data_IF_750249189484
#
_entry.id   IF_750249189484
#
_cell.length_a   1.000
_cell.length_b   1.000
_cell.length_c   1.000
_cell.angle_alpha   90.00
_cell.angle_beta   90.00
_cell.angle_gamma   90.00
#
_symmetry.space_group_name_H-M   'P 1'
#
loop_
_entity.id
_entity.type
_entity.pdbx_description
1 polymer ?
#
# COMPACT_ATOMS: atom_id res chain seq x y z
N UNK A 1 7.46 5.13 30.01
CA UNK A 1 6.37 4.82 29.52
C UNK A 1 6.06 4.27 27.88
N UNK A 2 5.61 3.39 27.88
CA UNK A 2 5.55 2.12 26.75
C UNK A 2 4.35 2.88 25.60
N UNK A 3 4.56 2.30 24.26
CA UNK A 3 4.24 3.48 22.88
C UNK A 3 2.66 3.06 23.25
N UNK A 4 2.50 1.66 23.85
CA UNK A 4 1.02 1.02 24.25
C UNK A 4 -0.02 1.83 24.64
N UNK A 5 0.79 2.60 26.25
CA UNK A 5 -0.03 2.99 26.92
C UNK A 5 -0.22 4.59 26.24
N UNK A 6 0.43 4.59 25.19
CA UNK A 6 0.34 6.32 24.89
C UNK A 6 -1.04 5.57 23.76
N UNK A 7 -0.83 4.67 22.74
CA UNK A 7 -1.87 4.65 21.71
C UNK A 7 -3.27 4.34 22.78
N UNK A 8 -3.22 3.33 23.66
CA UNK A 8 -4.79 3.53 24.56
C UNK A 8 -5.10 4.94 25.22
N UNK A 9 -4.34 5.99 25.32
CA UNK A 9 -4.41 6.59 26.03
C UNK A 9 -5.50 7.65 24.75
N UNK A 10 -4.98 7.55 23.54
CA UNK A 10 -5.30 8.52 22.19
C UNK A 10 -6.59 8.36 21.34
N UNK A 11 -6.70 6.73 21.94
CA UNK A 11 -7.17 5.99 21.05
C UNK A 11 -8.55 5.54 21.49
N UNK A 12 -9.52 5.84 23.07
CA UNK A 12 -10.15 5.80 23.25
C UNK A 12 -11.38 4.55 22.84
N UNK A 13 -11.72 3.43 22.98
CA UNK A 13 -12.77 2.96 22.89
C UNK A 13 -13.60 3.07 23.83
N UNK A 14 -15.02 3.15 23.07
CA UNK A 14 -16.16 3.31 23.93
C UNK A 14 -16.52 1.95 24.79
N UNK A 15 -17.33 2.18 25.94
CA UNK A 15 -17.53 0.84 26.12
C UNK A 15 -18.68 -0.04 25.36
N UNK A 16 -18.90 -1.28 25.44
CA UNK A 16 -20.36 -1.79 24.62
C UNK A 16 -21.31 -1.57 25.56
N UNK A 17 -22.74 -1.70 24.82
CA UNK A 17 -24.01 -1.04 25.68
C UNK A 17 -24.73 -2.47 26.50
N UNK A 18 -24.36 -2.16 27.99
CA UNK A 18 -24.94 -3.05 29.13
C UNK A 18 -26.56 -3.62 28.97
N UNK A 19 -26.74 -4.51 28.39
CA UNK A 19 -27.92 -5.31 28.06
C UNK A 19 -28.33 -5.66 29.30
N UNK A 20 -29.26 -5.20 29.87
CA UNK A 20 -29.81 -5.29 30.93
C UNK A 20 -31.23 -6.78 31.01
N UNK A 21 -30.74 -7.79 32.16
CA UNK A 21 -31.52 -8.99 32.24
C UNK A 21 -33.09 -8.50 33.00
N UNK A 22 -33.95 -8.53 31.88
CA UNK A 22 -35.71 -8.35 32.22
C UNK A 22 -35.51 -9.72 32.55
N UNK A 23 -36.78 -10.24 34.07
CA UNK A 23 -37.38 -11.35 35.02
C UNK A 23 -38.23 -11.39 34.21
N UNK A 24 -38.56 -12.89 33.25
CA UNK A 24 -40.08 -13.81 33.63
C UNK A 24 -39.83 -15.30 32.66
N UNK A 25 -40.62 -16.26 33.00
CA UNK A 25 -41.99 -16.15 33.45
C UNK A 25 -42.68 -17.33 32.98
N UNK A 26 -42.13 -18.79 33.30
CA UNK A 26 -42.75 -19.56 33.49
C UNK A 26 -43.84 -20.12 32.93
N UNK A 27 -43.88 -20.68 31.80
CA UNK A 27 -45.32 -22.28 31.58
C UNK A 27 -44.40 -23.38 30.34
N UNK A 28 -44.25 -24.26 30.55
CA UNK A 28 -45.71 -25.44 30.86
C UNK A 28 -46.85 -25.42 29.57
N UNK A 29 -46.90 -26.52 28.77
CA UNK A 29 -46.41 -27.49 28.70
C UNK A 29 -47.81 -28.59 27.51
N UNK A 30 -47.04 -29.69 27.10
CA UNK A 30 -47.97 -30.82 26.32
C UNK A 30 -47.23 -31.54 24.86
N UNK A 31 -47.70 -32.57 24.78
CA UNK A 31 -47.40 -33.39 23.96
C UNK A 31 -47.99 -34.36 22.89
N UNK A 32 -48.28 -35.02 21.66
CA UNK A 32 -49.12 -35.44 21.16
C UNK A 32 -49.36 -34.59 20.06
N UNK A 33 -49.85 -34.89 18.61
CA UNK A 33 -50.00 -36.71 18.41
C UNK A 33 -49.67 -36.62 16.34
N UNK A 34 -49.44 -37.74 16.09
CA UNK A 34 -49.05 -38.24 14.90
C UNK A 34 -50.12 -38.04 13.47
N UNK A 35 -49.49 -38.05 12.19
CA UNK A 35 -50.20 -38.42 11.30
C UNK A 35 -49.51 -38.88 10.09
N UNK A 36 -49.65 -39.99 9.64
CA UNK A 36 -49.16 -40.70 8.41
C UNK A 36 -49.78 -41.08 7.16
N UNK A 37 -49.17 -41.09 5.79
CA UNK A 37 -47.90 -41.76 5.52
C UNK A 37 -47.26 -41.18 4.62
N UNK A 38 -46.49 -41.30 3.46
CA UNK A 38 -46.07 -43.14 2.78
C UNK A 38 -44.64 -43.19 2.42
N UNK A 39 -44.77 -43.96 1.76
CA UNK A 39 -42.93 -44.76 1.88
C UNK A 39 -41.99 -44.94 0.18
N UNK A 40 -40.62 -44.65 0.25
CA UNK A 40 -40.24 -44.78 -0.89
C UNK A 40 -38.72 -45.05 -0.51
N UNK A 41 -38.32 -46.35 -0.84
CA UNK A 41 -36.49 -46.43 -0.71
C UNK A 41 -36.15 -45.70 -2.21
N UNK A 42 -34.68 -45.68 -2.28
CA UNK A 42 -33.76 -45.96 -3.25
C UNK A 42 -32.22 -45.53 -2.86
N UNK A 43 -31.06 -46.48 -3.26
CA UNK A 43 -30.23 -46.73 -2.57
C UNK A 43 -28.85 -45.29 -3.01
N UNK A 44 -28.16 -45.28 -2.20
CA UNK A 44 -26.85 -44.94 -2.05
C UNK A 44 -26.33 -45.26 -3.30
N UNK A 45 -25.57 -44.59 -4.27
CA UNK A 45 -24.12 -45.47 -5.26
C UNK A 45 -23.84 -44.00 -5.75
N UNK A 46 -22.45 -43.74 -5.92
CA UNK A 46 -21.63 -42.57 -6.58
C UNK A 46 -21.69 -42.43 -8.00
N UNK A 47 -21.58 -41.13 -8.61
CA UNK A 47 -21.14 -40.82 -9.71
C UNK A 47 -19.68 -40.49 -10.09
N UNK A 48 -18.92 -41.58 -10.46
CA UNK A 48 -17.92 -40.86 -11.43
C UNK A 48 -18.13 -41.41 -13.12
N UNK A 49 -19.05 -40.41 -13.89
CA UNK A 49 -19.06 -41.07 -15.17
C UNK A 49 -18.00 -41.21 -16.05
N UNK A 50 -18.01 -42.21 -16.63
CA UNK A 50 -17.21 -42.50 -17.56
C UNK A 50 -17.14 -42.03 -19.15
N UNK A 51 -15.80 -42.29 -20.02
CA UNK A 51 -15.63 -42.27 -21.51
C UNK A 51 -14.98 -40.87 -22.03
N UNK A 52 -13.99 -41.08 -23.21
CA UNK A 52 -14.32 -42.31 -23.71
C UNK A 52 -13.49 -43.30 -24.28
N UNK A 53 -14.02 -44.02 -25.25
CA UNK A 53 -13.21 -45.50 -25.45
C UNK A 53 -13.39 -45.43 -26.89
N UNK A 54 -12.74 -45.62 -27.99
CA UNK A 54 -12.36 -46.27 -29.45
C UNK A 54 -11.30 -47.78 -29.37
N UNK A 55 -11.69 -48.50 -30.52
CA UNK A 55 -11.18 -49.72 -30.17
C UNK A 55 -10.63 -50.18 -31.42
N UNK A 56 -9.16 -50.80 -30.83
CA UNK A 56 -8.46 -51.86 -32.48
C UNK A 56 -8.50 -53.09 -31.87
N UNK A 57 -7.97 -54.00 -32.48
CA UNK A 57 -7.95 -55.50 -32.11
C UNK A 57 -6.55 -55.88 -32.56
N UNK A 58 -6.84 -57.41 -31.25
CA UNK A 58 -5.63 -58.54 -30.99
C UNK A 58 -4.16 -58.54 -31.88
N UNK A 59 -3.36 -58.42 -31.16
CA UNK A 59 -2.32 -59.86 -31.44
C UNK A 59 -1.44 -60.44 -30.60
N UNK A 60 -1.12 -61.59 -30.41
CA UNK A 60 -0.59 -61.83 -29.21
C UNK A 60 0.77 -62.14 -29.38
N UNK A 61 2.11 -61.49 -29.01
CA UNK A 61 3.16 -62.40 -29.22
C UNK A 61 4.59 -62.05 -27.99
N UNK A 62 5.41 -63.02 -27.76
CA UNK A 62 5.65 -63.69 -26.54
C UNK A 62 7.06 -62.80 -26.39
N UNK A 63 7.10 -62.28 -24.96
CA UNK A 63 8.17 -61.91 -24.62
C UNK A 63 9.19 -61.54 -24.80
N UNK A 64 10.47 -59.85 -24.76
CA UNK A 64 11.72 -59.87 -23.96
C UNK A 64 11.77 -58.42 -22.82
N UNK A 65 12.07 -58.70 -21.65
CA UNK A 65 12.88 -57.76 -21.61
C UNK A 65 13.78 -56.64 -22.15
N UNK A 66 13.32 -54.98 -21.85
CA UNK A 66 14.56 -54.40 -22.24
C UNK A 66 14.13 -52.83 -21.58
N UNK A 67 14.95 -52.45 -20.90
CA UNK A 67 15.20 -51.43 -20.36
C UNK A 67 14.92 -49.73 -21.23
N UNK A 68 14.04 -48.79 -21.19
CA UNK A 68 14.05 -47.78 -22.07
C UNK A 68 13.20 -46.70 -20.56
N UNK A 69 14.06 -45.75 -20.31
CA UNK A 69 13.50 -44.55 -19.56
C UNK A 69 12.63 -43.44 -20.55
N UNK A 70 11.62 -42.67 -20.50
CA UNK A 70 11.11 -42.14 -20.75
C UNK A 70 9.90 -41.40 -19.87
N UNK A 71 10.67 -40.31 -18.55
CA UNK A 71 9.76 -39.69 -17.63
C UNK A 71 9.56 -38.07 -18.48
N UNK A 72 8.48 -38.36 -19.17
CA UNK A 72 7.62 -36.95 -19.30
C UNK A 72 7.82 -36.31 -18.24
N UNK A 73 9.12 -35.14 -19.07
CA UNK A 73 9.22 -34.17 -17.45
C UNK A 73 7.87 -33.05 -17.99
N UNK A 74 6.61 -32.76 -17.32
CA UNK A 74 5.83 -32.25 -17.31
C UNK A 74 6.33 -30.78 -17.16
N UNK A 75 6.81 -29.86 -18.05
CA UNK A 75 7.59 -28.65 -18.22
C UNK A 75 6.92 -27.19 -17.35
N UNK A 76 6.99 -27.51 -16.28
CA UNK A 76 5.40 -26.47 -15.78
C UNK A 76 6.18 -25.00 -16.12
N UNK A 77 5.24 -24.74 -17.04
CA UNK A 77 5.81 -23.27 -17.67
C UNK A 77 6.23 -21.85 -16.36
N UNK A 78 7.26 -21.64 -16.06
CA UNK A 78 7.57 -20.65 -15.18
C UNK A 78 7.51 -19.18 -15.72
N UNK A 79 6.11 -18.97 -16.10
CA UNK A 79 5.46 -17.96 -16.10
C UNK A 79 5.86 -16.91 -15.44
N UNK A 80 7.25 -16.37 -15.13
CA UNK A 80 7.87 -15.12 -14.33
C UNK A 80 6.59 -13.81 -14.41
N UNK A 81 5.57 -13.90 -14.34
CA UNK A 81 5.07 -12.27 -13.71
C UNK A 81 5.72 -11.86 -12.92
N UNK A 82 6.39 -10.73 -13.36
CA UNK A 82 7.52 -9.27 -12.79
C UNK A 82 6.20 -9.39 -11.43
N UNK A 83 6.18 -9.64 -10.48
CA UNK A 83 5.73 -9.84 -9.38
C UNK A 83 5.98 -8.46 -8.62
N UNK A 84 6.01 -7.05 -9.47
CA UNK A 84 6.67 -5.66 -8.84
C UNK A 84 5.55 -5.66 -7.04
N UNK A 85 6.74 -5.47 -6.07
CA UNK A 85 6.41 -5.69 -4.76
C UNK A 85 5.13 -4.20 -4.76
N UNK A 86 4.23 -4.79 -4.00
CA UNK A 86 3.10 -3.35 -3.66
C UNK A 86 3.91 -2.34 -2.77
N UNK A 87 5.03 -2.80 -1.82
CA UNK A 87 5.87 -1.61 -1.90
C UNK A 87 6.26 -0.66 -2.50
N UNK A 88 7.36 -1.32 -3.64
CA UNK A 88 7.86 -0.67 -4.48
C UNK A 88 6.43 0.29 -5.45
N UNK A 89 5.91 -0.28 -5.70
CA UNK A 89 4.27 0.33 -6.23
C UNK A 89 3.87 1.56 -5.59
N UNK A 90 4.04 1.41 -3.80
CA UNK A 90 3.59 2.44 -2.84
C UNK A 90 4.44 3.66 -3.02
N UNK A 91 6.14 3.50 -3.10
CA UNK A 91 7.14 3.76 -3.30
C UNK A 91 7.31 4.72 -3.97
N UNK A 92 6.86 4.23 -5.36
CA UNK A 92 7.19 5.17 -6.71
C UNK A 92 5.82 5.97 -6.47
N UNK A 93 4.74 5.28 -6.16
CA UNK A 93 3.54 6.40 -5.96
C UNK A 93 3.89 7.33 -4.79
N UNK A 94 4.69 7.88 -3.79
CA UNK A 94 5.16 8.42 -3.23
C UNK A 94 5.94 9.35 -3.75
N UNK A 95 6.97 9.34 -4.46
CA UNK A 95 7.68 9.61 -5.06
C UNK A 95 7.34 10.68 -6.12
N UNK A 96 6.67 10.29 -6.91
CA UNK A 96 5.65 10.49 -7.71
C UNK A 96 5.14 11.56 -7.72
N UNK A 97 3.88 11.23 -6.70
CA UNK A 97 3.05 12.46 -5.89
C UNK A 97 3.52 13.89 -6.08
N UNK A 98 4.67 13.64 -5.17
CA UNK A 98 4.87 14.96 -4.86
C UNK A 98 6.29 15.31 -5.63
N UNK A 99 6.76 15.06 -6.53
CA UNK A 99 7.68 15.35 -7.46
C UNK A 99 6.42 15.94 -8.80
N UNK A 100 5.37 15.46 -8.91
CA UNK A 100 4.38 16.20 -9.76
C UNK A 100 4.32 17.14 -9.38
N UNK A 101 3.87 17.48 -7.97
CA UNK A 101 2.84 18.61 -7.19
C UNK A 101 3.93 19.54 -6.45
N UNK A 102 5.06 19.28 -6.23
CA UNK A 102 6.43 20.66 -5.33
C UNK A 102 6.78 21.48 -6.19
N UNK A 103 7.23 20.66 -7.30
CA UNK A 103 7.89 21.63 -8.20
C UNK A 103 7.09 21.89 -9.22
N UNK A 104 6.04 21.70 -9.44
CA UNK A 104 5.09 22.30 -10.44
C UNK A 104 4.72 23.30 -9.53
N UNK A 105 4.33 23.63 -8.19
CA UNK A 105 3.79 24.75 -7.42
C UNK A 105 5.19 25.61 -7.48
N UNK A 106 6.13 25.45 -7.02
CA UNK A 106 7.75 26.10 -6.56
C UNK A 106 8.06 27.28 -8.52
N UNK A 107 7.53 25.78 -9.51
CA UNK A 107 7.84 26.93 -11.13
C UNK A 107 6.47 27.34 -11.41
N UNK A 108 5.86 27.60 -10.61
CA UNK A 108 4.44 27.91 -11.29
C UNK A 108 4.56 29.61 -10.41
N UNK A 109 4.79 29.41 -9.21
CA UNK A 109 5.40 30.69 -7.72
C UNK A 109 6.22 31.50 -8.58
N UNK A 110 7.70 30.80 -8.76
CA UNK A 110 8.72 31.54 -9.32
C UNK A 110 8.48 32.40 -10.72
N UNK A 111 7.05 31.83 -11.47
CA UNK A 111 7.14 32.61 -12.57
C UNK A 111 6.33 33.77 -12.60
N UNK A 112 5.46 34.04 -11.18
CA UNK A 112 5.20 34.89 -11.20
C UNK A 112 6.43 36.32 -10.84
N UNK A 113 7.17 36.15 -11.07
CA UNK A 113 9.02 36.59 -11.18
C UNK A 113 8.87 37.90 -12.58
N UNK A 114 8.61 36.36 -13.20
CA UNK A 114 8.87 37.20 -14.92
C UNK A 114 10.17 36.94 -15.50
N UNK A 115 11.14 36.25 -14.76
CA UNK A 115 12.44 35.72 -14.93
C UNK A 115 12.54 33.88 -15.51
N UNK A 116 12.54 33.51 -16.49
CA UNK A 116 12.80 32.16 -16.71
C UNK A 116 13.78 31.62 -16.19
N UNK A 117 14.87 32.58 -16.39
CA UNK A 117 16.12 31.91 -15.54
C UNK A 117 16.14 31.34 -13.84
N UNK A 118 14.95 32.06 -13.51
CA UNK A 118 14.63 32.08 -11.56
C UNK A 118 13.96 30.59 -11.93
N UNK A 119 13.47 30.54 -12.95
CA UNK A 119 12.17 29.27 -12.57
C UNK A 119 12.77 27.72 -12.96
N UNK A 120 13.49 28.02 -13.90
CA UNK A 120 14.86 26.79 -14.15
C UNK A 120 15.82 27.02 -12.92
N UNK A 121 16.54 27.15 -12.48
CA UNK A 121 17.61 27.73 -12.19
C UNK A 121 16.86 27.13 -10.71
N UNK A 122 16.33 27.56 -9.67
CA UNK A 122 15.40 27.51 -8.47
C UNK A 122 14.63 25.96 -8.51
N UNK A 123 13.89 25.36 -9.64
CA UNK A 123 13.04 24.09 -10.11
C UNK A 123 14.10 23.12 -9.97
N UNK A 124 15.33 23.79 -11.32
CA UNK A 124 16.19 22.43 -10.74
C UNK A 124 17.18 22.09 -9.43
N UNK A 125 17.24 23.48 -8.15
CA UNK A 125 17.95 23.08 -7.58
C UNK A 125 16.80 22.57 -6.31
N UNK A 126 15.46 22.81 -6.50
CA UNK A 126 14.66 22.08 -5.38
C UNK A 126 14.10 20.73 -5.51
N UNK A 127 14.78 20.69 -7.21
CA UNK A 127 14.11 19.13 -7.70
C UNK A 127 14.63 17.95 -7.45
N UNK A 128 16.40 18.75 -7.49
CA UNK A 128 17.76 17.68 -6.83
C UNK A 128 17.73 17.39 -5.47
N UNK A 129 17.70 19.01 -4.62
CA UNK A 129 17.67 18.72 -3.22
C UNK A 129 16.58 17.83 -2.70
N UNK A 130 15.06 17.89 -3.30
CA UNK A 130 13.85 17.17 -3.10
C UNK A 130 14.33 15.87 -3.22
N UNK A 131 14.20 15.31 -4.60
CA UNK A 131 14.61 13.85 -5.02
C UNK A 131 15.83 13.05 -4.14
N UNK A 132 16.71 13.94 -3.38
CA UNK A 132 18.19 12.93 -2.23
C UNK A 132 17.46 13.25 -1.12
N UNK A 133 16.50 13.98 -0.21
CA UNK A 133 15.54 14.35 0.70
C UNK A 133 14.88 13.18 0.79
N UNK A 134 14.29 13.33 0.10
CA UNK A 134 13.14 12.04 0.09
C UNK A 134 13.30 10.69 -0.44
N UNK A 135 14.70 10.29 -1.19
CA UNK A 135 15.20 8.83 -1.23
C UNK A 135 16.33 8.90 0.12
N UNK A 136 16.59 10.01 0.96
CA UNK A 136 17.22 9.75 2.14
C UNK A 136 16.36 9.39 3.08
N UNK A 137 15.30 9.86 3.18
CA UNK A 137 13.75 9.55 3.60
C UNK A 137 13.37 8.16 3.79
N UNK A 138 13.06 7.65 2.44
CA UNK A 138 12.42 6.16 2.08
C UNK A 138 14.14 5.29 2.58
N UNK A 139 15.54 5.68 2.27
CA UNK A 139 16.31 4.89 3.23
C UNK A 139 16.02 4.66 4.83
N UNK A 140 15.86 5.58 5.31
CA UNK A 140 16.03 5.51 6.52
C UNK A 140 14.72 5.16 7.62
N UNK A 141 13.43 5.31 6.73
CA UNK A 141 12.63 4.76 6.63
C UNK A 141 12.51 2.91 6.83
N UNK A 142 12.73 2.50 5.78
CA UNK A 142 12.67 1.13 5.84
C UNK A 142 14.17 0.67 6.56
N UNK A 143 15.33 1.43 6.63
CA UNK A 143 16.18 0.86 7.56
C UNK A 143 15.92 0.86 9.20
N UNK A 144 14.74 1.63 9.42
CA UNK A 144 14.25 1.87 10.81
C UNK A 144 13.41 0.66 10.91
N UNK A 145 12.44 0.49 9.95
CA UNK A 145 11.84 -1.21 10.00
C UNK A 145 12.42 -2.39 10.32
N UNK A 146 13.42 -2.14 9.41
CA UNK A 146 14.69 -3.47 9.79
C UNK A 146 15.26 -3.56 10.92
N UNK A 147 15.65 -2.60 11.63
CA UNK A 147 15.65 -2.22 12.96
C UNK A 147 15.00 -2.67 13.90
N UNK A 148 14.04 -2.34 13.70
CA UNK A 148 12.25 -2.52 14.69
C UNK A 148 12.19 -4.17 14.80
N UNK A 149 11.82 -4.55 13.71
CA UNK A 149 12.11 -5.99 13.00
C UNK A 149 12.98 -6.96 13.74
N UNK A 150 14.45 -6.46 13.74
CA UNK A 150 15.46 -7.01 14.38
C UNK A 150 15.38 -7.16 16.45
N UNK A 151 15.21 -5.64 16.98
CA UNK A 151 14.85 -6.21 18.25
C UNK A 151 13.48 -6.62 18.59
N UNK A 152 12.45 -6.22 17.94
CA UNK A 152 11.30 -7.12 18.28
C UNK A 152 11.49 -8.62 18.54
N UNK A 153 12.39 -9.08 17.31
CA UNK A 153 12.39 -10.75 17.03
C UNK A 153 13.30 -10.59 18.23
N UNK A 154 14.87 -10.21 18.57
CA UNK A 154 15.50 -10.62 19.68
C UNK A 154 14.73 -10.44 21.22
N UNK A 155 14.03 -9.37 21.24
CA UNK A 155 13.27 -9.58 22.76
C UNK A 155 12.23 -10.68 22.58
N UNK A 156 11.24 -11.41 21.43
CA UNK A 156 10.88 -12.38 21.66
C UNK A 156 10.80 -13.53 21.67
N UNK A 157 12.99 -13.60 21.40
CA UNK A 157 13.40 -14.67 21.34
C UNK A 157 14.21 -14.71 23.15
N UNK A 158 14.28 -13.71 23.66
CA UNK A 158 15.24 -13.50 24.67
C UNK A 158 13.37 -13.69 25.91
N UNK A 159 11.90 -13.43 25.64
CA UNK A 159 11.03 -13.71 25.99
C UNK A 159 10.66 -15.42 26.04
N UNK A 160 11.01 -16.58 24.68
CA UNK A 160 10.54 -17.22 24.68
C UNK A 160 11.86 -18.31 25.61
N UNK A 161 12.64 -17.65 25.99
CA UNK A 161 13.76 -18.72 26.84
C UNK A 161 13.63 -18.11 28.22
N UNK A 162 13.26 -17.30 28.67
CA UNK A 162 13.25 -16.17 29.98
C UNK A 162 12.03 -16.45 30.65
N UNK A 163 10.49 -16.26 30.41
CA UNK A 163 9.71 -16.90 30.33
C UNK A 163 8.52 -17.13 29.60
N UNK A 164 8.63 -18.44 29.67
CA UNK A 164 8.12 -19.60 28.45
C UNK A 164 6.33 -19.45 28.58
N UNK A 165 6.37 -19.43 30.20
CA UNK A 165 4.55 -19.01 30.16
C UNK A 165 3.99 -17.78 29.84
N UNK A 166 4.92 -16.27 29.59
CA UNK A 166 4.16 -15.58 29.00
C UNK A 166 3.96 -15.32 27.62
N UNK A 167 5.22 -16.93 27.22
CA UNK A 167 5.25 -16.80 25.88
C UNK A 167 3.58 -17.50 25.01
N UNK A 168 3.48 -18.47 26.02
CA UNK A 168 2.14 -19.13 25.84
C UNK A 168 0.83 -18.39 26.25
N UNK A 169 0.93 -17.66 27.01
CA UNK A 169 -0.09 -16.43 27.03
C UNK A 169 -0.32 -15.73 26.37
N UNK A 170 1.01 -14.88 25.14
CA UNK A 170 0.59 -14.11 24.12
C UNK A 170 0.24 -14.91 22.58
N UNK A 171 0.15 -16.55 22.84
CA UNK A 171 -0.22 -17.53 21.96
C UNK A 171 -2.24 -17.50 21.83
N UNK A 172 -2.58 -17.59 23.70
CA UNK A 172 -3.48 -17.55 23.69
C UNK A 172 -4.47 -16.23 23.28
N UNK A 173 -3.37 -14.80 23.49
CA UNK A 173 -4.23 -13.39 23.05
C UNK A 173 -4.77 -13.65 21.68
N UNK A 174 -3.49 -13.76 20.51
CA UNK A 174 -3.64 -14.00 19.38
C UNK A 174 -5.07 -15.11 19.05
N UNK A 175 -5.08 -16.21 19.52
CA UNK A 175 -6.25 -17.10 18.90
C UNK A 175 -7.86 -16.94 20.12
N UNK A 176 -8.12 -16.56 20.83
CA UNK A 176 -9.40 -16.35 21.85
C UNK A 176 -10.05 -15.55 20.61
N UNK A 177 -9.79 -14.04 19.92
CA UNK A 177 -10.39 -14.17 18.53
C UNK A 177 -11.42 -15.01 17.72
N UNK A 178 -10.65 -16.14 17.55
CA UNK A 178 -11.35 -16.85 16.85
C UNK A 178 -12.51 -18.15 17.60
N UNK A 179 -12.88 -17.55 18.70
CA UNK A 179 -14.06 -18.53 19.61
C UNK A 179 -13.74 -20.22 19.51
N UNK A 180 -12.43 -20.51 19.18
CA UNK A 180 -12.05 -21.78 19.66
C UNK A 180 -12.52 -22.75 20.50
N UNK A 181 -13.03 -24.07 21.05
CA UNK A 181 -13.33 -24.94 21.99
C UNK A 181 -11.87 -24.87 22.80
N UNK A 182 -12.42 -24.87 24.18
CA UNK A 182 -11.36 -24.49 24.87
C UNK A 182 -10.25 -25.77 24.91
N UNK A 183 -10.65 -26.96 24.94
CA UNK A 183 -9.60 -28.11 24.61
C UNK A 183 -8.39 -27.84 23.37
N UNK A 184 -9.15 -27.41 22.42
CA UNK A 184 -8.84 -27.44 21.12
C UNK A 184 -7.40 -26.12 21.56
N UNK A 185 -8.08 -24.99 22.10
CA UNK A 185 -7.20 -24.06 22.19
C UNK A 185 -5.76 -24.09 22.88
N UNK A 186 -5.94 -25.05 24.19
CA UNK A 186 -5.14 -25.05 25.05
C UNK A 186 -4.28 -26.49 23.72
N UNK A 187 -4.73 -27.29 23.89
CA UNK A 187 -3.91 -27.84 22.80
C UNK A 187 -2.95 -27.30 21.95
N UNK A 188 -3.79 -26.49 20.68
CA UNK A 188 -2.90 -25.96 19.99
C UNK A 188 -1.52 -24.98 20.66
N UNK A 189 -2.16 -23.96 21.44
CA UNK A 189 -0.92 -23.58 22.27
C UNK A 189 0.01 -24.31 22.48
N UNK A 190 -0.05 -25.42 23.29
CA UNK A 190 0.54 -26.06 23.38
C UNK A 190 1.91 -27.17 22.69
N UNK A 191 1.47 -27.23 21.74
CA UNK A 191 2.31 -27.32 19.99
C UNK A 191 2.82 -26.39 19.60
N UNK A 192 2.01 -25.02 19.66
CA UNK A 192 2.65 -24.08 19.51
C UNK A 192 4.06 -23.23 19.81
N UNK A 193 3.47 -23.17 21.69
CA UNK A 193 5.01 -23.48 22.41
C UNK A 193 5.43 -24.32 22.23
N UNK A 194 6.02 -25.36 22.08
CA UNK A 194 7.17 -26.26 21.65
C UNK A 194 7.75 -26.13 19.82
N UNK A 195 7.04 -25.44 19.41
CA UNK A 195 7.34 -25.41 17.54
C UNK A 195 8.80 -24.47 17.69
N UNK A 196 9.41 -25.24 16.61
CA UNK A 196 10.98 -24.07 16.03
C UNK A 196 10.52 -22.32 15.26
N UNK A 197 8.99 -22.79 14.88
CA UNK A 197 8.18 -21.52 14.31
C UNK A 197 7.55 -20.63 15.72
N UNK A 198 7.89 -20.83 16.83
CA UNK A 198 6.61 -20.33 17.60
C UNK A 198 7.09 -18.41 17.45
N UNK A 199 8.74 -17.95 17.47
CA UNK A 199 8.79 -16.65 17.18
C UNK A 199 8.54 -16.04 15.97
N UNK A 200 8.63 -17.11 14.83
CA UNK A 200 7.94 -16.52 13.54
C UNK A 200 6.15 -16.27 13.42
N UNK A 201 5.80 -17.09 14.36
CA UNK A 201 4.06 -16.76 14.75
C UNK A 201 3.57 -15.73 15.38
N UNK A 202 4.64 -15.48 16.58
CA UNK A 202 4.66 -14.13 17.28
C UNK A 202 4.61 -12.81 16.88
N UNK A 203 6.21 -12.95 16.18
CA UNK A 203 6.32 -11.71 14.89
C UNK A 203 5.24 -11.24 14.34
N UNK A 204 4.59 -12.52 13.45
CA UNK A 204 3.35 -12.54 12.35
C UNK A 204 2.49 -11.79 13.04
N UNK A 205 1.57 -12.32 14.29
CA UNK A 205 0.53 -12.36 14.89
C UNK A 205 -0.09 -11.75 16.10
N UNK A 206 0.93 -11.54 16.45
CA UNK A 206 1.06 -11.22 18.08
C UNK A 206 1.46 -9.20 17.66
N UNK A 207 3.34 -9.30 17.34
CA UNK A 207 3.79 -8.07 16.77
C UNK A 207 3.37 -7.32 15.36
N UNK A 208 2.59 -8.42 14.62
CA UNK A 208 2.37 -7.89 13.40
C UNK A 208 3.36 -7.20 12.49
N UNK A 209 4.19 -7.38 12.76
CA UNK A 209 5.83 -7.08 12.00
C UNK A 209 6.10 -7.98 11.19
N UNK A 210 6.43 -7.61 9.59
CA UNK A 210 6.85 -8.48 8.59
C UNK A 210 8.43 -8.35 8.46
N UNK A 211 8.69 -9.35 8.07
CA UNK A 211 10.46 -10.11 7.60
C UNK A 211 10.70 -8.81 6.29
N UNK A 212 11.41 -7.72 6.64
CA UNK A 212 11.77 -6.84 5.54
C UNK A 212 13.05 -7.31 5.04
N UNK A 213 12.58 -7.39 3.88
CA UNK A 213 13.64 -7.95 2.60
C UNK A 213 15.46 -7.13 2.50
N UNK A 214 16.22 -7.60 2.45
CA UNK A 214 17.39 -7.10 2.76
C UNK A 214 18.14 -6.17 2.24
N UNK A 215 17.96 -5.67 0.67
CA UNK A 215 17.97 -4.71 -0.22
C UNK A 215 16.98 -3.60 -0.47
N UNK A 216 15.81 -3.57 0.52
CA UNK A 216 14.59 -3.17 0.53
C UNK A 216 15.01 -1.67 0.77
N UNK A 217 16.26 -1.10 1.39
CA UNK A 217 16.13 0.38 2.40
C UNK A 217 16.96 1.18 0.88
N UNK A 218 17.82 0.48 0.02
CA UNK A 218 18.82 0.86 -1.06
C UNK A 218 17.18 1.01 -2.33
N UNK A 219 16.95 -0.10 -2.46
CA UNK A 219 15.41 -0.26 -3.64
C UNK A 219 14.62 1.02 -3.36
N UNK A 220 13.77 1.21 -2.21
CA UNK A 220 12.78 2.28 -1.69
C UNK A 220 13.33 3.99 -2.02
N UNK A 221 14.57 4.18 -1.42
CA UNK A 221 15.28 5.07 -1.70
C UNK A 221 15.65 5.30 -2.89
N UNK A 222 16.24 4.32 -3.67
CA UNK A 222 16.33 4.76 -5.38
C UNK A 222 14.77 4.95 -6.19
N UNK A 223 14.15 4.16 -5.68
CA UNK A 223 12.27 4.59 -6.15
C UNK A 223 11.57 5.63 -6.26
N UNK A 224 11.74 6.47 -4.73
CA UNK A 224 11.34 7.47 -4.18
C UNK A 224 12.08 8.19 -5.27
N UNK A 225 12.71 8.27 -4.75
CA UNK A 225 14.17 9.41 -5.46
C UNK A 225 13.83 9.51 -6.87
N UNK A 226 13.83 8.42 -7.72
CA UNK A 226 13.62 8.51 -8.86
C UNK A 226 11.90 8.74 -9.65
N UNK A 227 11.18 8.42 -8.70
CA UNK A 227 9.73 8.84 -9.12
C UNK A 227 9.65 10.56 -8.97
N UNK A 228 10.27 11.10 -7.83
CA UNK A 228 10.71 12.54 -7.37
C UNK A 228 10.70 13.31 -8.47
N UNK A 229 12.09 13.04 -9.24
CA UNK A 229 13.03 13.60 -10.37
C UNK A 229 12.09 13.17 -11.49
N UNK A 230 11.64 12.07 -12.08
CA UNK A 230 10.74 11.95 -13.28
C UNK A 230 9.49 12.81 -13.43
N UNK A 231 9.05 13.14 -11.98
CA UNK A 231 7.43 13.81 -12.03
C UNK A 231 7.74 15.43 -12.12
N UNK A 232 9.22 15.42 -11.43
CA UNK A 232 9.33 17.37 -11.45
C UNK A 232 9.87 18.06 -12.44
N UNK A 233 10.67 16.82 -13.56
CA UNK A 233 10.89 17.22 -14.44
C UNK A 233 9.87 17.83 -15.52
N UNK A 234 9.08 17.24 -14.97
CA UNK A 234 7.55 17.19 -16.37
C UNK A 234 6.85 18.76 -16.32
N UNK A 235 6.52 19.66 -15.39
CA UNK A 235 6.38 21.12 -14.94
C UNK A 235 7.71 21.62 -15.79
N UNK A 236 8.70 21.66 -15.03
CA UNK A 236 10.06 22.23 -15.88
C UNK A 236 10.05 22.01 -17.60
N UNK A 237 9.62 20.94 -18.05
CA UNK A 237 10.05 20.57 -19.26
C UNK A 237 9.88 22.03 -20.61
N UNK A 238 8.58 22.49 -20.24
CA UNK A 238 8.36 23.77 -21.15
C UNK A 238 9.06 24.78 -20.97
N UNK A 239 9.68 25.12 -20.22
CA UNK A 239 10.75 26.25 -19.92
C UNK A 239 11.81 26.39 -20.34
N UNK A 240 12.30 25.33 -20.97
CA UNK A 240 13.63 24.79 -21.82
C UNK A 240 12.89 25.05 -23.37
N UNK A 241 12.25 25.30 -23.71
CA UNK A 241 11.90 25.43 -25.30
C UNK A 241 11.04 26.88 -25.40
N UNK A 242 10.28 27.49 -24.52
CA UNK A 242 9.75 28.47 -24.71
C UNK A 242 11.09 29.82 -24.88
N UNK A 243 11.07 30.56 -25.54
CA UNK A 243 11.80 31.77 -25.66
C UNK A 243 11.71 32.46 -24.09
N UNK A 244 12.74 32.71 -23.30
CA UNK A 244 13.41 33.15 -22.57
C UNK A 244 12.58 34.49 -21.79
N UNK A 245 11.68 35.28 -22.58
CA UNK A 245 11.12 36.61 -22.48
C UNK A 245 10.25 36.16 -22.26
N UNK A 246 9.02 35.19 -22.78
CA UNK A 246 8.04 34.67 -22.58
C UNK A 246 7.68 33.88 -21.39
N UNK A 247 8.11 34.17 -20.24
CA UNK A 247 7.52 33.14 -19.17
C UNK A 247 5.93 32.71 -19.05
N UNK A 248 5.00 33.68 -19.07
CA UNK A 248 3.85 33.44 -19.35
C UNK A 248 3.42 32.23 -20.02
N UNK A 249 4.05 32.12 -21.16
CA UNK A 249 3.60 31.54 -21.91
C UNK A 249 4.42 30.10 -21.33
N UNK A 250 5.43 30.10 -21.58
CA UNK A 250 5.66 28.66 -20.89
C UNK A 250 5.09 28.04 -19.56
N UNK A 251 4.95 29.12 -18.67
CA UNK A 251 3.95 28.59 -17.49
C UNK A 251 2.30 28.40 -18.29
N UNK A 252 2.15 28.86 -19.06
CA UNK A 252 0.59 28.51 -19.70
C UNK A 252 0.54 26.80 -19.94
N UNK A 253 1.53 26.93 -20.75
CA UNK A 253 2.14 25.12 -20.98
C UNK A 253 2.28 24.28 -19.90
N UNK A 254 3.28 24.67 -19.07
CA UNK A 254 3.65 23.60 -18.14
C UNK A 254 1.78 23.24 -16.99
N UNK A 255 0.94 24.45 -16.96
CA UNK A 255 -0.26 24.08 -16.14
C UNK A 255 -0.91 23.48 -17.40
N UNK A 256 -1.22 23.47 -18.61
CA UNK A 256 -2.05 22.27 -19.36
C UNK A 256 -1.20 20.94 -19.65
N UNK A 257 0.22 20.40 -19.52
CA UNK A 257 0.76 19.21 -19.53
C UNK A 257 0.75 19.14 -17.83
N UNK A 258 0.58 19.35 -17.05
CA UNK A 258 0.41 19.12 -15.35
C UNK A 258 -1.03 19.11 -15.71
N UNK A 259 -1.64 19.74 -15.47
CA UNK A 259 -3.56 18.85 -15.62
C UNK A 259 -3.53 17.80 -15.92
N UNK A 260 -3.26 17.19 -17.20
CA UNK A 260 -2.99 16.14 -17.99
C UNK A 260 -2.26 15.11 -17.05
N UNK A 261 -0.86 15.55 -16.71
CA UNK A 261 -0.11 14.51 -16.03
C UNK A 261 -0.16 14.07 -14.27
N UNK A 262 -1.37 15.23 -13.54
CA UNK A 262 -1.79 14.66 -12.54
C UNK A 262 -3.42 13.94 -12.66
N UNK A 263 -4.00 14.43 -13.88
CA UNK A 263 -4.96 13.32 -13.88
C UNK A 263 -4.47 12.31 -14.57
N UNK A 264 -3.52 11.75 -15.15
CA UNK A 264 -3.25 10.34 -15.73
C UNK A 264 -2.87 10.15 -14.80
N UNK A 265 -2.20 10.41 -13.42
CA UNK A 265 -1.61 9.51 -11.98
C UNK A 265 -2.35 9.54 -11.08
N UNK A 266 -3.49 10.22 -10.92
CA UNK A 266 -4.45 10.25 -9.92
C UNK A 266 -5.26 8.86 -10.57
N UNK A 267 -5.32 8.82 -11.84
CA UNK A 267 -6.33 8.11 -12.65
C UNK A 267 -6.04 6.19 -12.43
N UNK A 268 -4.83 6.37 -12.75
CA UNK A 268 -3.84 5.33 -12.68
C UNK A 268 -3.55 4.78 -11.37
N UNK A 269 -2.99 5.42 -10.61
CA UNK A 269 -3.27 5.21 -9.23
C UNK A 269 -4.58 4.66 -8.27
N UNK A 270 -5.18 5.04 -8.43
CA UNK A 270 -6.71 4.58 -8.24
C UNK A 270 -7.15 3.66 -9.09
N UNK A 271 -6.51 3.30 -10.24
CA UNK A 271 -6.75 2.14 -11.31
C UNK A 271 -5.87 0.36 -10.54
N UNK A 272 -4.85 1.10 -10.00
CA UNK A 272 -4.04 0.12 -9.48
C UNK A 272 -5.15 -0.95 -8.15
N UNK A 273 -5.25 0.38 -7.16
CA UNK A 273 -6.49 0.02 -5.65
C UNK A 273 -7.76 -0.27 -6.30
N UNK A 274 -8.27 -0.11 -6.92
CA UNK A 274 -9.70 -0.37 -7.53
C UNK A 274 -9.89 -1.54 -8.61
N UNK A 275 -8.86 -2.07 -9.25
CA UNK A 275 -9.06 -2.57 -10.40
C UNK A 275 -9.50 -1.75 -11.51
N UNK A 276 -9.26 -2.52 -12.79
CA UNK A 276 -9.15 -1.79 -13.84
C UNK A 276 -10.50 -1.79 -14.74
N UNK A 277 -11.56 -2.87 -13.54
CA UNK A 277 -12.54 -3.39 -15.20
C UNK A 277 -14.12 -2.44 -14.20
N UNK A 278 -14.57 -2.15 -14.93
CA UNK A 278 -16.38 -1.76 -14.49
C UNK A 278 -16.58 -0.56 -14.44
N UNK A 279 -17.40 0.04 -14.75
CA UNK A 279 -17.74 1.78 -14.84
C UNK A 279 -17.64 2.34 -13.11
N UNK A 280 -17.82 1.65 -11.98
CA UNK A 280 -18.01 2.04 -10.66
C UNK A 280 -15.97 2.45 -10.52
N UNK A 281 -15.39 1.25 -11.00
CA UNK A 281 -13.65 1.58 -10.80
C UNK A 281 -13.27 2.87 -11.82
N UNK A 282 -13.62 2.96 -13.35
CA UNK A 282 -13.52 4.07 -13.92
C UNK A 282 -14.21 5.30 -13.39
N UNK A 283 -15.27 5.93 -13.00
CA UNK A 283 -15.89 6.45 -12.03
C UNK A 283 -14.86 7.05 -11.13
N UNK A 284 -14.73 6.38 -9.80
CA UNK A 284 -13.68 6.34 -9.04
C UNK A 284 -12.08 6.72 -9.58
N UNK A 285 -11.67 6.23 -10.49
CA UNK A 285 -10.60 6.54 -11.60
C UNK A 285 -10.32 7.97 -11.56
N UNK A 286 -11.41 8.56 -12.74
CA UNK A 286 -11.53 10.29 -12.61
C UNK A 286 -12.06 11.49 -11.94
N UNK A 287 -12.52 10.79 -10.29
CA UNK A 287 -12.61 11.42 -9.40
C UNK A 287 -10.94 11.42 -8.67
N UNK A 288 -10.22 10.72 -8.61
CA UNK A 288 -8.98 10.70 -8.18
C UNK A 288 -8.14 11.35 -9.02
N UNK A 289 -8.58 11.24 -10.12
CA UNK A 289 -7.68 12.33 -11.64
C UNK A 289 -7.83 13.55 -10.89
N UNK A 290 -9.38 13.88 -10.94
CA UNK A 290 -9.34 15.10 -10.38
C UNK A 290 -9.27 16.13 -9.46
N UNK A 291 -9.45 15.39 -8.07
CA UNK A 291 -8.69 15.25 -6.95
C UNK A 291 -7.17 15.60 -6.78
N UNK A 292 -6.51 15.25 -7.85
CA UNK A 292 -4.89 14.97 -7.88
C UNK A 292 -4.64 16.67 -8.73
N UNK A 293 -5.87 17.12 -9.72
CA UNK A 293 -5.74 18.38 -10.63
C UNK A 293 -6.22 19.23 -9.38
N UNK A 294 -6.95 19.12 -9.14
CA UNK A 294 -7.61 20.40 -7.85
C UNK A 294 -6.18 20.72 -6.49
N UNK A 295 -5.74 19.49 -6.18
CA UNK A 295 -4.94 19.38 -5.13
C UNK A 295 -3.36 20.38 -5.46
N UNK A 296 -3.22 19.85 -7.09
CA UNK A 296 -2.09 20.36 -7.07
C UNK A 296 -2.02 22.31 -7.97
N UNK A 297 -3.60 22.22 -8.23
CA UNK A 297 -3.88 23.75 -9.06
C UNK A 297 -4.14 24.42 -7.80
N UNK A 298 -4.17 23.90 -6.40
CA UNK A 298 -4.46 24.93 -5.44
C UNK A 298 -3.10 24.60 -4.77
N UNK A 299 -2.01 24.32 -5.09
CA UNK A 299 -0.83 24.34 -4.56
C UNK A 299 0.13 25.17 -4.93
N UNK A 300 -0.05 25.03 -6.14
CA UNK A 300 0.48 26.07 -7.19
C UNK A 300 -0.36 27.59 -7.41
N UNK A 301 -1.53 27.82 -7.44
CA UNK A 301 -2.31 28.92 -6.86
C UNK A 301 -1.84 29.36 -5.44
N UNK A 302 -1.71 28.78 -4.73
CA UNK A 302 -1.14 29.12 -3.03
C UNK A 302 0.29 29.90 -3.39
N UNK A 303 1.28 29.07 -4.11
CA UNK A 303 2.44 29.25 -4.32
C UNK A 303 2.76 30.70 -4.98
N UNK A 304 2.07 30.78 -5.84
CA UNK A 304 1.97 31.98 -6.56
C UNK A 304 1.39 33.20 -5.97
N UNK A 305 -0.02 33.06 -5.56
CA UNK A 305 -0.34 34.22 -4.14
C UNK A 305 1.00 34.46 -3.37
N UNK A 306 1.59 33.34 -3.00
CA UNK A 306 2.51 33.90 -1.81
C UNK A 306 3.41 34.82 -2.48
N UNK A 307 4.17 34.36 -3.28
CA UNK A 307 5.59 34.95 -4.18
C UNK A 307 5.16 35.89 -4.64
N UNK A 308 3.85 36.62 -5.52
CA UNK A 308 3.13 37.90 -5.49
C UNK A 308 3.16 38.79 -4.52
N UNK A 309 2.71 37.99 -3.24
CA UNK A 309 2.52 38.84 -2.26
C UNK A 309 3.84 39.82 -1.70
N UNK A 310 4.86 38.85 -1.66
CA UNK A 310 6.13 39.20 -1.17
C UNK A 310 7.13 40.15 -1.84
N UNK A 311 6.71 40.16 -3.68
CA UNK A 311 7.36 40.53 -4.97
C UNK A 311 6.56 42.28 -4.71
N UNK A 312 5.10 42.20 -4.11
CA UNK A 312 4.09 43.72 -4.12
C UNK A 312 5.08 44.27 -2.25
N UNK A 313 5.29 43.32 -1.49
CA UNK A 313 6.04 44.03 -0.38
C UNK A 313 6.97 44.83 -0.63
N UNK A 314 8.07 43.73 -1.10
CA UNK A 314 9.36 44.36 -1.20
C UNK A 314 9.72 45.92 -2.26
N UNK A 315 8.47 45.92 -3.79
CA UNK A 315 8.30 47.18 -4.28
C UNK A 315 7.86 47.94 -3.68
N UNK A 316 6.67 47.80 -2.37
CA UNK A 316 6.51 48.87 -1.78
C UNK A 316 8.03 49.27 -0.46
N UNK A 317 8.60 48.61 0.09
CA UNK A 317 9.54 49.10 0.89
C UNK A 317 10.54 49.63 0.01
N UNK A 318 10.85 49.21 -1.04
CA UNK A 318 12.12 49.98 -1.97
C UNK A 318 11.69 51.57 -2.36
N UNK A 319 10.08 51.11 -2.89
CA UNK A 319 9.19 52.79 -2.34
C UNK A 319 9.43 53.83 -1.70
N UNK A 320 9.10 53.46 -0.40
CA UNK A 320 9.22 54.06 0.75
C UNK A 320 10.04 54.76 0.77
N UNK A 321 11.53 53.73 1.25
CA UNK A 321 12.84 53.96 1.22
C UNK A 321 13.53 55.16 0.17
N UNK A 322 12.98 54.81 -1.09
CA UNK A 322 13.36 56.36 -2.32
C UNK A 322 12.65 57.09 -1.61
N UNK A 323 11.06 57.27 -1.01
CA UNK A 323 10.27 58.53 -0.91
C UNK A 323 11.05 59.12 0.01
N UNK A 324 11.80 58.64 0.28
CA UNK A 324 12.26 59.45 2.15
C UNK A 324 13.53 59.70 2.25
N UNK A 325 14.22 60.21 0.69
CA UNK A 325 15.50 60.53 -0.08
C UNK A 325 15.17 61.29 -1.00
N UNK A 326 13.80 61.50 -0.99
CA UNK A 326 13.67 62.44 -2.33
C UNK A 326 12.58 63.54 -1.69
N UNK A 327 12.10 63.75 -0.19
CA UNK A 327 11.24 64.83 0.28
C UNK A 327 11.98 64.66 1.75
#
# INVERSE_FOLDING_TARGET
MGLVTLKNLLFGRTPPPTRAKTVNGRAESTMSDETIVDSGDLERQPLLRSSDRTVSTATMATATSETSTTSTRVSESDSRSFRLDARMISDATIGLSDGLTVPFALTAGLSALGQTKVVIFGGMAELIAGAISMGLGGYLGAKSEAASYKETRSECTRLTQDDPAMARAQVLEVLEPYDLPKQTLEDVTDHLSTSPRLIDFLMQFHHCEQEPASNRAFISALTIAAGYLLGGLIPLFPYFFVPAEDVYLALYISVAVMAVALFAFGYVKTCIVSGWSGLRCVRQAVVGGLEMVVVGGAAAGAAMGLVKAFDQLAQSDDVSALASKIF
#
